data_IF_732423244970
#
_entry.id   IF_732423244970
#
_cell.length_a   1.000
_cell.length_b   1.000
_cell.length_c   1.000
_cell.angle_alpha   90.00
_cell.angle_beta   90.00
_cell.angle_gamma   90.00
#
_symmetry.space_group_name_H-M   'P 1'
#
loop_
_entity.id
_entity.type
_entity.pdbx_description
1 polymer ?
#
# COMPACT_ATOMS: atom_id res chain seq x y z
N UNK A 1 17.79 -14.11 7.44
CA UNK A 1 16.86 -14.25 6.22
C UNK A 1 15.64 -14.56 6.17
N UNK A 2 14.80 -15.31 7.40
CA UNK A 2 13.75 -15.83 7.38
C UNK A 2 12.17 -14.94 7.30
N UNK A 3 12.94 -13.47 8.16
CA UNK A 3 11.99 -12.78 7.79
C UNK A 3 11.60 -12.10 6.40
N UNK A 4 12.40 -11.67 5.98
CA UNK A 4 12.80 -11.40 4.32
C UNK A 4 11.80 -12.26 3.61
N UNK A 5 12.27 -13.61 4.11
CA UNK A 5 11.50 -14.88 3.01
C UNK A 5 10.00 -14.83 3.45
N UNK A 6 9.57 -14.57 4.59
CA UNK A 6 8.40 -14.03 5.00
C UNK A 6 7.32 -13.16 4.54
N UNK A 7 8.00 -11.83 4.52
CA UNK A 7 7.94 -10.80 3.80
C UNK A 7 7.69 -11.06 2.24
N UNK A 8 8.20 -11.16 1.72
CA UNK A 8 8.30 -11.78 0.15
C UNK A 8 7.21 -12.50 0.13
N UNK A 9 6.77 -13.65 0.69
CA UNK A 9 5.17 -14.83 0.65
C UNK A 9 4.70 -13.59 1.15
N UNK A 10 4.00 -12.90 2.09
CA UNK A 10 2.66 -12.45 2.35
C UNK A 10 2.52 -11.58 1.89
N UNK A 11 3.81 -10.43 1.25
CA UNK A 11 3.32 -8.95 0.37
C UNK A 11 3.05 -9.51 -1.37
N UNK A 12 3.54 -9.97 -1.13
CA UNK A 12 4.12 -10.58 -3.18
C UNK A 12 3.82 -12.20 -3.87
N UNK A 13 3.21 -13.04 -2.86
CA UNK A 13 2.83 -14.28 -2.83
C UNK A 13 4.68 -15.19 -3.31
N UNK A 14 5.02 -14.53 -3.00
CA UNK A 14 6.26 -15.31 -3.61
C UNK A 14 7.21 -15.66 -2.81
N UNK A 15 8.23 -16.75 -2.70
CA UNK A 15 9.24 -17.36 -1.94
C UNK A 15 10.62 -16.80 -2.47
N UNK A 16 11.73 -16.85 -2.08
CA UNK A 16 12.89 -16.46 -2.30
C UNK A 16 13.88 -16.50 -3.44
N UNK A 17 13.35 -16.97 -4.06
CA UNK A 17 13.52 -17.54 -5.56
C UNK A 17 12.89 -16.95 -7.13
N UNK A 18 11.51 -16.35 -6.10
CA UNK A 18 11.00 -15.66 -7.18
C UNK A 18 9.40 -16.44 -7.85
N UNK A 19 9.63 -17.95 -7.41
CA UNK A 19 8.18 -19.05 -7.56
C UNK A 19 7.53 -18.61 -6.48
N UNK A 20 6.33 -19.43 -6.77
CA UNK A 20 4.88 -19.29 -5.99
C UNK A 20 4.99 -19.28 -4.39
N UNK A 21 4.66 -18.95 -3.72
CA UNK A 21 5.08 -18.68 -1.76
C UNK A 21 3.89 -19.87 -1.14
N UNK A 22 4.32 -20.01 -0.23
CA UNK A 22 3.21 -20.99 0.82
C UNK A 22 2.04 -20.61 1.28
N UNK A 23 1.52 -19.04 0.73
CA UNK A 23 0.37 -18.63 1.28
C UNK A 23 -0.84 -18.89 -0.35
N UNK A 24 -1.67 -19.14 0.05
CA UNK A 24 -2.78 -18.92 -0.80
C UNK A 24 -3.46 -17.25 -0.78
N UNK A 25 -3.66 -16.35 -0.17
CA UNK A 25 -4.01 -15.41 0.21
C UNK A 25 -2.87 -14.51 -0.04
N UNK A 26 -2.40 -13.24 -0.26
CA UNK A 26 -1.53 -12.42 -0.44
C UNK A 26 -1.54 -11.12 -0.50
N UNK A 27 -1.21 -9.75 -0.07
CA UNK A 27 -1.18 -8.51 -0.05
C UNK A 27 -1.54 -7.85 -1.73
N UNK A 28 -0.55 -8.37 -2.41
CA UNK A 28 -0.42 -8.07 -3.80
C UNK A 28 -1.73 -8.98 -4.68
N UNK A 29 -2.58 -9.72 -4.19
CA UNK A 29 -3.68 -10.59 -4.95
C UNK A 29 -4.90 -9.45 -5.34
N UNK A 30 -4.95 -8.13 -4.58
CA UNK A 30 -6.13 -7.27 -4.56
C UNK A 30 -6.03 -7.18 -5.74
N UNK A 31 -7.06 -6.68 -6.12
CA UNK A 31 -7.58 -5.91 -7.87
C UNK A 31 -7.51 -4.65 -7.64
N UNK A 32 -7.69 -3.76 -6.48
CA UNK A 32 -7.92 -2.03 -6.05
C UNK A 32 -7.46 -1.90 -6.03
N UNK A 33 -6.88 -1.12 -6.66
CA UNK A 33 -5.34 -0.28 -7.00
C UNK A 33 -5.34 1.33 -6.73
N UNK A 34 -5.18 1.55 -6.56
CA UNK A 34 -5.14 3.80 -6.56
C UNK A 34 -3.89 4.44 -6.72
N UNK A 35 -3.34 4.97 -7.83
CA UNK A 35 -2.66 5.92 -7.87
C UNK A 35 -1.78 7.10 -7.62
N UNK A 36 -0.79 6.42 -7.50
CA UNK A 36 -0.67 8.01 -6.15
C UNK A 36 0.69 9.28 -6.91
N UNK A 37 -0.42 10.15 -6.17
CA UNK A 37 0.16 11.51 -7.00
C UNK A 37 -0.87 12.31 -7.99
N UNK A 38 -2.45 11.25 -8.04
CA UNK A 38 -3.18 12.22 -8.58
C UNK A 38 -3.84 12.99 -8.28
N UNK A 39 -4.60 12.46 -7.16
CA UNK A 39 -5.16 13.80 -6.42
C UNK A 39 -4.43 15.24 -6.45
N UNK A 40 -5.09 16.48 -6.54
CA UNK A 40 -4.55 17.57 -6.66
C UNK A 40 -4.07 18.49 -5.30
N UNK A 41 -3.55 19.12 -5.11
CA UNK A 41 -2.46 19.14 -4.04
C UNK A 41 -3.56 20.57 -3.41
N UNK A 42 -4.32 20.65 -3.55
CA UNK A 42 -4.92 21.71 -2.68
C UNK A 42 -6.76 20.77 -2.27
N UNK A 43 -6.65 19.32 -2.81
CA UNK A 43 -7.75 18.17 -2.15
C UNK A 43 -6.82 17.22 -1.24
N UNK A 44 -5.63 17.45 -0.85
CA UNK A 44 -4.76 17.01 0.22
C UNK A 44 -3.84 16.20 -0.59
N UNK A 45 -3.29 16.29 -2.03
CA UNK A 45 -2.07 15.64 -2.51
C UNK A 45 -2.65 13.97 -2.36
N UNK A 46 -0.92 13.90 -2.33
CA UNK A 46 -0.89 12.73 -1.86
C UNK A 46 -1.80 11.80 -0.83
N UNK A 47 -1.96 12.52 0.20
CA UNK A 47 -3.01 12.44 0.99
C UNK A 47 -4.46 11.85 0.98
N UNK A 48 -4.65 12.71 0.14
CA UNK A 48 -6.03 12.16 -0.58
C UNK A 48 -5.85 11.33 -1.66
N UNK A 49 -4.54 10.57 -2.05
CA UNK A 49 -5.16 9.19 -2.64
C UNK A 49 -5.29 8.33 -1.82
N UNK A 50 -3.97 8.26 -0.44
CA UNK A 50 -4.12 7.17 0.99
C UNK A 50 -5.97 7.41 1.58
N UNK A 51 -6.77 8.86 1.38
CA UNK A 51 -7.73 8.59 1.88
C UNK A 51 -8.91 7.69 0.68
N UNK A 52 -8.69 7.71 -0.05
CA UNK A 52 -9.47 7.11 -1.93
C UNK A 52 -9.39 5.80 -1.19
N UNK A 53 -8.01 5.07 -1.15
CA UNK A 53 -7.54 3.47 -0.59
C UNK A 53 -8.29 3.04 0.60
N UNK A 54 -8.27 4.04 1.66
CA UNK A 54 -8.86 3.87 3.01
C UNK A 54 -10.66 3.38 2.18
N UNK A 55 -11.36 4.35 1.85
CA UNK A 55 -12.50 4.23 1.41
C UNK A 55 -13.01 2.95 1.12
N UNK A 56 -12.02 2.37 0.02
CA UNK A 56 -12.26 1.42 -0.52
C UNK A 56 -12.33 0.04 0.24
N UNK A 57 -11.31 0.05 1.00
CA UNK A 57 -11.19 -1.09 2.33
C UNK A 57 -12.42 -1.12 3.10
N UNK A 58 -12.84 0.39 3.51
CA UNK A 58 -14.03 0.49 4.54
C UNK A 58 -15.20 -0.03 3.81
N UNK A 59 -15.43 0.18 2.17
CA UNK A 59 -16.57 0.11 1.31
C UNK A 59 -16.52 -1.56 1.27
N UNK A 60 -15.34 -2.33 1.35
CA UNK A 60 -15.67 -4.05 1.91
C UNK A 60 -15.87 -4.14 2.85
N UNK A 61 -16.20 -3.26 3.75
CA UNK A 61 -16.21 -3.98 5.01
C UNK A 61 -15.24 -4.28 6.24
N UNK A 62 -13.85 -3.79 5.99
CA UNK A 62 -12.88 -4.19 6.88
C UNK A 62 -12.50 -2.92 7.07
N UNK A 63 -11.95 -3.29 8.44
CA UNK A 63 -10.91 -2.23 9.30
C UNK A 63 -9.87 -1.94 8.60
N UNK A 64 -9.01 -0.65 8.58
CA UNK A 64 -8.17 -0.02 8.06
C UNK A 64 -7.15 0.11 9.65
N UNK A 65 -6.25 -0.42 9.95
CA UNK A 65 -5.14 -0.76 10.38
C UNK A 65 -3.62 0.31 10.43
N UNK A 66 -3.45 0.13 8.80
CA UNK A 66 -2.28 0.71 8.71
C UNK A 66 -1.70 1.02 7.14
N UNK A 67 -0.87 1.03 6.48
CA UNK A 67 0.26 0.75 5.36
C UNK A 67 1.09 0.45 5.61
N UNK A 68 1.82 -0.89 4.64
CA UNK A 68 3.26 -0.93 4.63
C UNK A 68 3.62 -0.50 3.02
N UNK A 69 4.68 0.41 3.25
CA UNK A 69 5.43 1.02 2.02
C UNK A 69 6.78 1.21 2.27
N UNK A 70 7.46 1.24 0.81
CA UNK A 70 8.49 1.45 0.75
C UNK A 70 9.33 2.67 1.40
N UNK A 71 10.70 2.52 2.39
CA UNK A 71 11.38 3.73 2.71
C UNK A 71 11.10 4.83 1.95
N UNK A 72 11.09 5.16 0.64
CA UNK A 72 11.37 6.11 -0.25
C UNK A 72 10.47 6.56 0.42
N UNK A 73 8.90 6.24 0.17
CA UNK A 73 7.93 7.15 0.20
C UNK A 73 7.52 8.31 1.42
N UNK A 74 8.44 7.51 2.81
CA UNK A 74 8.39 8.62 3.70
C UNK A 74 8.94 9.87 3.69
N UNK A 75 10.03 10.44 2.64
CA UNK A 75 10.46 11.94 2.49
C UNK A 75 9.68 12.39 1.63
N UNK A 76 8.70 11.78 0.78
CA UNK A 76 7.57 12.48 -0.16
C UNK A 76 6.33 12.10 0.81
N UNK A 77 6.28 11.85 1.59
CA UNK A 77 4.74 11.89 2.40
C UNK A 77 5.48 13.42 3.56
N UNK A 78 6.30 13.26 4.04
CA UNK A 78 6.79 14.83 4.85
C UNK A 78 7.30 16.10 3.64
N UNK A 79 7.41 16.09 2.54
CA UNK A 79 7.32 16.73 2.05
C UNK A 79 6.37 17.49 1.18
N UNK A 80 4.72 16.29 1.14
CA UNK A 80 3.57 16.46 0.11
C UNK A 80 3.10 17.76 1.54
N UNK A 81 3.05 19.02 1.06
CA UNK A 81 1.85 19.93 1.18
C UNK A 81 0.95 20.20 1.04
N UNK A 82 -0.32 20.01 2.18
CA UNK A 82 -1.59 20.67 1.44
C UNK A 82 -1.83 21.97 1.53
N UNK A 83 -1.71 22.83 0.65
CA UNK A 83 -2.03 24.30 0.80
C UNK A 83 -3.44 24.27 0.32
N UNK A 84 -4.28 24.44 1.62
CA UNK A 84 -5.18 25.24 2.30
C UNK A 84 -5.32 26.47 1.99
#
# INVERSE_FOLDING_TARGET
>A
AFARAFDMATIHGKNMAGSTGPFQDYLAMTSKSVALGTTAQNLGGIWGDFVEGLDQIIDDDWDYTGTVADNRLKPKLLAATSTT
#
